data_IF_750754993904
#
_entry.id   IF_750754993904
#
_cell.length_a   1.000
_cell.length_b   1.000
_cell.length_c   1.000
_cell.angle_alpha   90.00
_cell.angle_beta   90.00
_cell.angle_gamma   90.00
#
_symmetry.space_group_name_H-M   'P 1'
#
loop_
_entity.id
_entity.type
_entity.pdbx_description
1 polymer ?
#
# COMPACT_ATOMS: atom_id res chain seq x y z
N UNK A 1 -3.44 11.42 2.05
CA UNK A 1 -1.77 11.68 1.23
C UNK A 1 -1.31 11.79 -0.35
N UNK A 2 -1.08 12.78 -0.60
CA UNK A 2 -0.69 13.20 -2.03
C UNK A 2 0.04 11.84 -3.19
N UNK A 3 1.18 11.49 -2.41
CA UNK A 3 1.84 10.43 -3.08
C UNK A 3 0.82 9.30 -3.67
N UNK A 4 0.23 8.72 -2.79
CA UNK A 4 -0.98 7.50 -2.92
C UNK A 4 -2.21 7.81 -3.95
N UNK A 5 -2.95 8.86 -3.24
CA UNK A 5 -3.71 9.82 -4.50
C UNK A 5 -3.38 10.22 -5.99
N UNK A 6 -1.65 10.48 -6.38
CA UNK A 6 -1.13 10.25 -7.48
C UNK A 6 -1.38 9.18 -8.46
N UNK A 7 -1.17 8.00 -7.29
CA UNK A 7 -1.41 6.18 -7.64
C UNK A 7 -2.56 5.85 -8.14
N UNK A 8 -3.92 6.95 -7.99
CA UNK A 8 -5.14 6.35 -7.77
C UNK A 8 -5.50 5.45 -7.18
N UNK A 9 -4.70 5.02 -5.93
CA UNK A 9 -4.72 4.16 -4.64
C UNK A 9 -5.15 4.89 -3.32
N UNK A 10 -5.96 4.46 -2.15
CA UNK A 10 -5.88 4.64 -0.94
C UNK A 10 -5.68 3.54 -0.42
N UNK A 11 -5.14 4.15 0.69
CA UNK A 11 -4.84 3.07 1.88
C UNK A 11 -5.72 3.61 3.50
N UNK A 12 -5.82 2.52 4.31
CA UNK A 12 -7.32 2.45 5.52
C UNK A 12 -6.61 1.81 6.24
N UNK A 13 -6.06 1.75 7.60
CA UNK A 13 -5.52 2.07 8.62
C UNK A 13 -7.02 0.83 8.85
N UNK A 14 -6.68 -0.60 9.04
CA UNK A 14 -7.48 -1.36 9.73
C UNK A 14 -7.58 -1.44 11.28
N UNK A 15 -6.51 -1.80 11.99
CA UNK A 15 -6.12 -2.01 13.24
C UNK A 15 -4.59 -1.77 13.31
N UNK A 16 -4.62 -1.77 14.62
CA UNK A 16 -3.22 -1.49 15.28
C UNK A 16 -3.42 -2.67 16.68
N UNK A 17 -2.28 -3.21 17.06
CA UNK A 17 -2.08 -4.60 17.78
C UNK A 17 -0.92 -4.11 17.94
N UNK A 18 -0.74 -3.73 19.60
CA UNK A 18 0.71 -3.88 20.15
C UNK A 18 1.42 -3.04 19.09
N UNK A 19 2.79 -2.89 18.48
CA UNK A 19 3.36 -2.39 18.09
C UNK A 19 3.08 -2.56 16.43
N UNK A 20 2.49 -3.10 16.13
CA UNK A 20 2.12 -3.67 14.79
C UNK A 20 0.90 -2.95 13.66
N UNK A 21 0.96 -2.58 12.85
CA UNK A 21 0.25 -1.92 12.29
C UNK A 21 -0.69 -2.90 10.90
N UNK A 22 -2.19 -3.12 10.63
CA UNK A 22 -2.72 -3.41 9.96
C UNK A 22 -3.32 -2.64 8.78
N UNK A 23 -3.03 -2.73 7.47
CA UNK A 23 -3.26 -1.72 6.40
C UNK A 23 -3.96 -2.44 5.45
N UNK A 24 -5.00 -2.02 4.89
CA UNK A 24 -5.90 -1.97 3.68
C UNK A 24 -5.60 -1.34 2.23
N UNK A 25 -5.55 -1.60 1.20
CA UNK A 25 -4.61 -0.68 0.08
C UNK A 25 -5.71 -1.28 -0.82
N UNK A 26 -6.57 0.04 -1.66
CA UNK A 26 -7.53 -0.25 -2.58
C UNK A 26 -6.88 0.90 -3.48
N UNK A 27 -8.23 0.73 -4.96
CA UNK A 27 -7.77 1.51 -6.29
C UNK A 27 -6.46 0.84 -7.13
N UNK A 28 -5.69 2.19 -7.30
CA UNK A 28 -4.55 1.74 -7.72
C UNK A 28 -3.13 0.88 -7.30
N UNK A 29 -3.43 0.67 -5.66
CA UNK A 29 -2.56 0.39 -4.97
C UNK A 29 -2.60 -1.13 -5.30
N UNK A 30 -3.84 -1.51 -5.60
CA UNK A 30 -4.04 -3.07 -6.07
C UNK A 30 -3.41 -3.68 -6.86
N UNK A 31 -3.42 -2.85 -7.98
CA UNK A 31 -3.05 -3.58 -9.34
C UNK A 31 -2.26 -3.37 -10.10
N UNK A 32 -0.84 -2.45 -9.55
CA UNK A 32 0.51 -2.83 -10.24
C UNK A 32 1.70 -3.74 -9.69
N UNK A 33 1.98 -4.44 -9.50
CA UNK A 33 3.32 -5.20 -9.23
C UNK A 33 4.24 -4.37 -9.03
N UNK A 34 4.55 -3.52 -9.53
CA UNK A 34 5.74 -3.13 -9.61
C UNK A 34 5.08 -1.11 -8.63
N UNK A 35 4.25 -1.11 -8.55
CA UNK A 35 3.50 0.54 -7.57
C UNK A 35 3.51 -0.07 -6.22
N UNK A 36 3.07 -1.60 -5.71
CA UNK A 36 3.11 -2.21 -4.76
C UNK A 36 4.14 -1.98 -3.74
N UNK A 37 5.22 -2.33 -4.23
CA UNK A 37 6.56 -2.55 -3.58
C UNK A 37 7.19 -0.39 -3.48
N UNK A 38 7.00 -0.03 -4.12
CA UNK A 38 7.42 1.45 -3.76
C UNK A 38 6.29 1.98 -3.01
N UNK A 39 4.65 1.49 -3.20
CA UNK A 39 4.21 2.02 -2.67
C UNK A 39 4.07 1.81 -0.98
N UNK A 40 4.43 0.50 -1.15
CA UNK A 40 4.55 -0.63 0.24
C UNK A 40 5.77 0.14 0.92
N UNK A 41 6.44 0.98 0.50
CA UNK A 41 8.18 1.44 1.11
C UNK A 41 7.69 2.66 1.57
N UNK A 42 6.86 3.81 0.23
CA UNK A 42 6.62 4.79 1.17
C UNK A 42 5.89 4.75 1.85
N UNK A 43 4.59 3.80 2.16
CA UNK A 43 3.88 4.11 3.40
C UNK A 43 4.70 3.47 4.42
N UNK A 44 5.83 2.71 4.57
CA UNK A 44 6.26 1.94 6.02
C UNK A 44 7.47 3.59 6.33
N UNK A 45 7.82 3.83 5.19
CA UNK A 45 8.50 5.09 5.84
C UNK A 45 7.79 6.74 6.18
N UNK A 46 6.51 6.77 6.19
CA UNK A 46 5.89 8.05 6.20
C UNK A 46 5.18 7.23 7.91
N UNK A 47 4.64 6.08 7.77
CA UNK A 47 4.18 5.28 9.44
C UNK A 47 5.28 5.42 10.34
N UNK A 48 6.50 5.04 9.71
CA UNK A 48 7.63 5.22 11.07
C UNK A 48 8.17 6.90 11.26
N UNK A 49 7.65 7.18 10.33
CA UNK A 49 7.99 9.31 10.56
C UNK A 49 7.11 9.46 11.44
N UNK A 50 5.98 9.37 11.49
CA UNK A 50 5.13 9.69 12.27
C UNK A 50 4.50 8.83 13.68
N UNK A 51 5.04 7.67 13.84
CA UNK A 51 4.93 6.75 14.69
C UNK A 51 6.02 5.74 14.54
N UNK A 52 6.94 6.43 15.04
CA UNK A 52 8.50 5.31 14.81
C UNK A 52 8.39 4.25 16.53
N UNK A 53 7.25 3.96 17.38
CA UNK A 53 7.15 2.75 18.01
C UNK A 53 6.70 1.67 17.21
N UNK A 54 6.42 1.62 16.00
CA UNK A 54 5.76 0.66 15.08
C UNK A 54 6.70 -0.51 14.97
N UNK A 55 6.43 -1.36 15.26
CA UNK A 55 7.98 -2.71 15.04
C UNK A 55 7.67 -3.05 13.72
N UNK A 56 6.47 -3.12 13.52
CA UNK A 56 5.80 -4.45 11.96
C UNK A 56 4.63 -3.38 11.08
N UNK A 57 4.51 -3.50 9.87
CA UNK A 57 3.54 -3.28 8.77
C UNK A 57 2.83 -4.12 8.08
N UNK A 58 1.68 -4.52 8.75
CA UNK A 58 0.85 -5.93 7.43
C UNK A 58 0.34 -4.99 6.39
N UNK A 59 0.14 -5.87 5.37
CA UNK A 59 -0.43 -5.49 4.09
C UNK A 59 -2.12 -6.67 4.07
N UNK A 60 -2.97 -6.39 4.26
CA UNK A 60 -3.15 -7.68 4.49
C UNK A 60 -4.61 -7.78 3.08
N UNK A 61 -4.72 -7.07 2.42
CA UNK A 61 -4.96 -6.63 0.83
C UNK A 61 -5.03 -7.94 0.14
N UNK A 62 -5.76 -8.46 -0.23
CA UNK A 62 -5.77 -9.85 -1.39
C UNK A 62 -5.77 -9.01 -2.44
N UNK A 63 -4.23 -9.11 -2.74
CA UNK A 63 -3.77 -8.53 -4.16
C UNK A 63 -4.31 -9.76 -5.37
N UNK A 64 -4.24 -10.53 -5.04
CA UNK A 64 -5.18 -11.88 -6.44
C UNK A 64 -7.00 -11.29 -6.97
N UNK A 65 -7.21 -11.10 -6.39
CA UNK A 65 -8.69 -10.95 -6.36
C UNK A 65 -9.54 -9.90 -7.07
N UNK A 66 -8.49 -9.05 -7.77
CA UNK A 66 -8.56 -8.14 -8.87
C UNK A 66 -9.92 -7.66 -9.49
N UNK A 67 -10.20 -6.05 -8.87
CA UNK A 67 -10.34 -5.15 -9.96
C UNK A 67 -8.89 -4.32 -10.66
N UNK A 68 -8.77 -4.56 -11.65
CA UNK A 68 -7.71 -4.50 -12.40
C UNK A 68 -5.90 -4.14 -12.57
N UNK A 69 -5.37 -4.98 -12.65
CA UNK A 69 -4.28 -4.99 -11.99
C UNK A 69 -2.92 -5.04 -13.11
N UNK A 70 -3.50 -4.07 -13.96
CA UNK A 70 -2.09 -3.78 -14.96
C UNK A 70 -2.09 -2.45 -15.45
N UNK A 71 -0.99 -1.69 -15.52
CA UNK A 71 -0.05 -0.87 -16.04
C UNK A 71 -0.09 -1.93 -17.22
N UNK A 72 -0.51 -1.83 -18.33
CA UNK A 72 0.55 -2.54 -19.81
C UNK A 72 0.88 -1.39 -20.45
N UNK A 73 2.32 -1.32 -19.98
CA UNK A 73 3.32 -0.66 -20.56
C UNK A 73 3.38 -1.32 -21.68
N UNK A 74 4.11 -0.77 -23.05
CA UNK A 74 4.07 -1.15 -24.48
C UNK A 74 5.16 -2.91 -24.46
N UNK A 75 4.61 -3.69 -24.51
CA UNK A 75 5.11 -5.01 -24.59
C UNK A 75 5.87 -4.50 -26.41
N UNK A 76 7.64 -4.65 -26.16
CA UNK A 76 8.53 -4.98 -26.96
C UNK A 76 9.57 -6.00 -25.95
#
# INVERSE_FOLDING_TARGET
NPAIAAHGGEITLVGVKDAEIYLEMSGGCQGCAMSRMTLRQGVERMVRQSVPEVSMIHDITDHSSGENPFFEGPQV
#
